data_IF_982093016449
#
_entry.id   IF_982093016449
#
_cell.length_a   1.000
_cell.length_b   1.000
_cell.length_c   1.000
_cell.angle_alpha   90.00
_cell.angle_beta   90.00
_cell.angle_gamma   90.00
#
_symmetry.space_group_name_H-M   'P 1'
#
loop_
_entity.id
_entity.type
_entity.pdbx_description
1 polymer ?
#
# COMPACT_ATOMS: atom_id res chain seq x y z
N UNK A 1 -11.54 -5.35 -1.00
CA UNK A 1 -9.97 -5.22 -0.85
C UNK A 1 -9.24 -6.63 -0.37
N UNK A 2 -9.83 -7.33 0.53
CA UNK A 2 -9.13 -8.52 1.02
C UNK A 2 -9.99 -9.69 0.27
N UNK A 3 -11.15 -9.78 -0.37
CA UNK A 3 -11.78 -10.45 -0.33
C UNK A 3 -10.86 -11.74 -1.45
N UNK A 4 -10.29 -11.43 -1.96
CA UNK A 4 -9.46 -12.27 -2.94
C UNK A 4 -8.53 -13.14 -2.14
N UNK A 5 -8.02 -12.74 -0.43
CA UNK A 5 -7.11 -13.31 -0.26
C UNK A 5 -6.96 -14.82 0.33
N UNK A 6 -6.12 -15.45 0.13
CA UNK A 6 -5.58 -16.88 1.12
C UNK A 6 -5.95 -16.55 2.97
N UNK A 7 -7.09 -17.15 3.17
CA UNK A 7 -6.76 -17.57 4.48
C UNK A 7 -6.02 -17.62 5.73
N UNK A 8 -4.87 -18.35 5.08
CA UNK A 8 -3.66 -18.79 5.59
C UNK A 8 -3.35 -16.96 5.83
N UNK A 9 -3.18 -16.60 4.69
CA UNK A 9 -2.58 -14.84 4.66
C UNK A 9 -3.16 -13.90 5.53
N UNK A 10 -4.48 -14.06 5.86
CA UNK A 10 -5.36 -12.92 6.79
C UNK A 10 -5.33 -13.60 7.89
N UNK A 11 -4.93 -14.49 7.97
CA UNK A 11 -4.86 -15.14 9.77
C UNK A 11 -3.20 -14.56 10.12
N UNK A 12 -2.66 -15.00 9.23
CA UNK A 12 -0.56 -14.62 9.57
C UNK A 12 -0.69 -12.75 9.20
N UNK A 13 -1.65 -12.07 9.01
CA UNK A 13 -1.82 -10.42 8.78
C UNK A 13 -2.40 -10.29 10.10
N UNK A 14 -3.39 -11.52 10.62
CA UNK A 14 -3.64 -10.85 12.02
C UNK A 14 -2.96 -11.22 13.19
N UNK A 15 -1.99 -12.16 13.06
CA UNK A 15 -0.82 -12.17 14.18
C UNK A 15 0.37 -11.85 14.02
N UNK A 16 1.10 -11.83 12.29
CA UNK A 16 2.44 -11.51 12.82
C UNK A 16 2.88 -10.09 11.95
N UNK A 17 4.24 -9.73 12.61
CA UNK A 17 4.43 -8.45 12.00
C UNK A 17 4.71 -8.07 10.91
N UNK A 18 3.30 -8.21 9.51
CA UNK A 18 3.66 -8.58 8.45
C UNK A 18 3.99 -6.84 7.72
N UNK A 19 3.16 -5.54 8.61
CA UNK A 19 3.07 -4.50 7.51
C UNK A 19 4.05 -3.70 8.23
N UNK A 20 4.67 -3.20 7.48
CA UNK A 20 5.83 -2.02 7.23
C UNK A 20 5.13 -1.03 7.82
N UNK A 21 5.16 -0.12 9.21
CA UNK A 21 5.08 1.50 9.08
C UNK A 21 6.08 2.29 9.87
N UNK A 22 6.04 3.01 8.81
CA UNK A 22 7.28 4.46 8.66
C UNK A 22 6.45 5.83 8.44
N UNK A 23 5.70 6.35 9.51
CA UNK A 23 4.80 7.16 9.33
C UNK A 23 4.90 8.11 10.60
N UNK A 24 4.85 9.56 11.03
CA UNK A 24 4.90 9.70 12.36
C UNK A 24 3.41 10.68 12.44
N UNK A 25 2.66 10.61 11.97
CA UNK A 25 1.21 10.62 11.68
C UNK A 25 0.02 9.74 11.21
N UNK A 26 -1.32 9.88 12.10
CA UNK A 26 -1.99 8.43 11.66
C UNK A 26 -3.93 8.89 11.56
N UNK A 27 -4.27 9.08 11.09
CA UNK A 27 -5.80 8.91 11.29
C UNK A 27 -6.31 8.22 12.38
N UNK A 28 -6.32 8.68 13.59
CA UNK A 28 -6.97 8.63 14.85
C UNK A 28 -8.31 7.83 14.79
N UNK A 29 -8.67 6.59 15.24
CA UNK A 29 -10.03 5.92 15.18
C UNK A 29 -11.20 6.84 15.71
N UNK A 30 -10.93 7.49 16.40
CA UNK A 30 -11.43 8.34 17.28
C UNK A 30 -12.24 9.99 16.12
N UNK A 31 -11.24 10.26 15.44
CA UNK A 31 -11.12 11.07 14.37
C UNK A 31 -11.96 10.98 13.50
N UNK A 32 -11.23 9.68 12.99
CA UNK A 32 -12.72 9.08 11.95
C UNK A 32 -13.98 8.86 12.54
N UNK A 33 -14.51 8.58 13.59
CA UNK A 33 -15.74 7.99 14.02
C UNK A 33 -16.63 9.20 14.01
N UNK A 34 -15.93 10.67 14.87
CA UNK A 34 -16.51 11.90 14.94
C UNK A 34 -16.97 12.60 13.29
N UNK A 35 -16.16 11.97 12.97
CA UNK A 35 -16.51 13.07 10.88
C UNK A 35 -17.34 11.93 10.04
N UNK A 36 -18.53 12.46 9.81
CA UNK A 36 -19.49 11.92 9.34
C UNK A 36 -19.16 11.75 7.82
N UNK A 37 -18.51 12.63 7.06
CA UNK A 37 -17.77 12.75 6.05
C UNK A 37 -16.89 11.44 5.66
N UNK A 38 -16.21 11.10 6.85
CA UNK A 38 -15.33 9.70 6.25
C UNK A 38 -15.62 8.82 7.12
N UNK A 39 -16.83 8.78 7.70
CA UNK A 39 -17.58 7.51 8.15
C UNK A 39 -18.31 7.11 6.73
N UNK A 40 -19.35 8.07 6.17
CA UNK A 40 -20.31 8.20 4.84
C UNK A 40 -19.03 7.49 3.40
N UNK A 41 -18.19 8.05 3.55
CA UNK A 41 -17.38 7.64 2.40
C UNK A 41 -16.35 6.12 2.44
N UNK A 42 -15.70 5.91 3.41
CA UNK A 42 -14.95 5.17 3.90
C UNK A 42 -15.17 3.93 4.40
N UNK A 43 -15.03 2.66 4.55
CA UNK A 43 -14.96 1.11 5.39
C UNK A 43 -13.67 1.44 5.57
N UNK A 44 -13.70 1.10 7.17
CA UNK A 44 -12.74 0.78 7.85
C UNK A 44 -12.12 -0.78 7.86
N UNK A 45 -11.22 -1.14 7.19
CA UNK A 45 -10.72 -2.57 7.08
C UNK A 45 -10.05 -2.99 8.40
N UNK A 46 -9.55 -2.29 8.80
CA UNK A 46 -8.12 -2.83 10.20
C UNK A 46 -7.73 -1.53 10.68
N UNK A 47 -7.50 -1.66 12.03
CA UNK A 47 -7.04 -0.66 12.32
C UNK A 47 -5.74 -0.94 13.55
N UNK A 48 -4.69 -0.44 13.76
CA UNK A 48 -3.34 -0.86 14.35
C UNK A 48 -3.45 0.52 16.04
N UNK A 49 -2.44 -0.22 16.46
CA UNK A 49 -2.43 0.97 17.57
C UNK A 49 -0.94 1.33 18.06
N UNK A 50 -0.15 2.21 18.50
CA UNK A 50 0.96 2.99 18.65
C UNK A 50 0.93 2.48 20.23
N UNK A 51 0.53 1.87 21.35
CA UNK A 51 0.20 1.74 22.47
C UNK A 51 -0.75 2.66 23.25
N UNK A 52 -0.58 4.14 22.61
CA UNK A 52 -1.68 5.25 23.08
C UNK A 52 -2.82 5.50 22.41
N UNK A 53 -2.66 5.31 20.99
CA UNK A 53 -3.84 5.86 20.04
C UNK A 53 -3.93 4.72 19.13
N UNK A 54 -5.09 4.47 18.94
CA UNK A 54 -5.59 3.28 17.64
C UNK A 54 -5.97 4.26 16.54
N UNK A 55 -5.69 3.54 15.41
CA UNK A 55 -5.59 4.56 14.43
C UNK A 55 -6.14 3.78 13.35
N UNK A 56 -6.54 4.10 12.24
CA UNK A 56 -6.84 3.51 10.68
C UNK A 56 -6.27 3.21 10.06
N UNK A 57 -5.74 1.92 9.73
CA UNK A 57 -4.36 1.30 9.27
C UNK A 57 -4.63 1.03 7.89
N UNK A 58 -6.01 0.53 7.25
CA UNK A 58 -6.32 0.14 5.94
C UNK A 58 -7.91 0.53 5.70
N UNK A 59 -8.18 1.19 4.61
CA UNK A 59 -9.70 1.45 4.61
C UNK A 59 -10.10 1.35 3.20
N UNK A 60 -11.29 0.92 2.60
CA UNK A 60 -11.50 0.96 1.18
C UNK A 60 -12.95 1.97 0.79
N UNK A 61 -13.30 2.78 0.07
CA UNK A 61 -14.32 3.82 0.23
C UNK A 61 -15.58 2.31 -0.30
N UNK A 62 -16.78 3.05 0.32
CA UNK A 62 -18.17 1.99 0.09
C UNK A 62 -18.58 1.86 -1.59
N UNK A 63 -18.58 3.08 -2.27
CA UNK A 63 -19.12 3.15 -3.21
C UNK A 63 -18.11 3.25 -4.37
N UNK A 64 -16.89 3.78 -4.38
CA UNK A 64 -15.97 3.84 -5.27
C UNK A 64 -14.72 3.35 -4.91
N UNK A 65 -14.38 2.55 -6.00
CA UNK A 65 -12.63 1.82 -5.97
C UNK A 65 -11.53 2.84 -5.47
N UNK A 66 -11.53 3.45 -4.11
CA UNK A 66 -10.64 4.20 -3.71
C UNK A 66 -9.98 3.09 -2.40
N UNK A 67 -8.79 3.01 -2.17
CA UNK A 67 -8.65 2.34 -1.17
C UNK A 67 -7.16 2.83 -0.81
N UNK A 68 -6.84 2.76 0.72
CA UNK A 68 -6.33 3.65 1.20
C UNK A 68 -5.16 2.55 2.49
N UNK A 69 -3.75 2.53 2.91
CA UNK A 69 -3.43 1.70 3.53
C UNK A 69 -2.51 3.03 4.12
N UNK A 70 -1.99 2.70 5.23
CA UNK A 70 -1.15 3.19 6.26
C UNK A 70 0.18 2.65 6.13
N UNK A 71 0.04 1.77 6.03
CA UNK A 71 1.61 0.80 6.12
C UNK A 71 1.92 0.84 4.49
N UNK A 72 3.34 0.17 4.56
CA UNK A 72 4.23 0.03 3.14
C UNK A 72 4.25 -1.54 2.77
N UNK A 73 3.15 -1.87 1.53
CA UNK A 73 3.42 -3.70 1.78
C UNK A 73 4.37 -3.55 0.21
N UNK A 74 4.80 -2.80 -0.86
CA UNK A 74 5.97 -2.66 -1.10
C UNK A 74 7.53 -2.95 -0.64
N UNK A 75 7.57 -3.01 0.31
CA UNK A 75 8.49 -2.92 1.48
C UNK A 75 9.36 -4.48 1.19
N UNK A 76 8.06 -5.13 1.96
CA UNK A 76 8.45 -6.52 2.13
C UNK A 76 9.42 -7.22 1.09
N UNK A 77 8.84 -7.10 -0.30
CA UNK A 77 9.34 -7.32 -1.02
C UNK A 77 11.11 -6.98 -2.09
N UNK A 78 11.00 -5.67 -2.10
CA UNK A 78 12.05 -4.28 -2.35
C UNK A 78 12.76 -3.59 -1.67
N UNK A 79 12.46 -3.57 -0.27
CA UNK A 79 13.61 -2.46 0.30
C UNK A 79 14.15 -3.26 1.57
N UNK A 80 15.42 -3.66 1.71
CA UNK A 80 16.24 -3.70 2.46
C UNK A 80 16.92 -3.22 3.63
N UNK A 81 16.59 -1.68 3.27
CA UNK A 81 17.65 -0.77 4.36
C UNK A 81 17.71 -0.94 5.84
N UNK A 82 16.11 -1.54 5.99
CA UNK A 82 15.52 -1.52 7.54
C UNK A 82 15.50 -2.41 8.10
N UNK A 83 16.21 -3.29 9.16
CA UNK A 83 15.95 -4.48 9.59
C UNK A 83 14.22 -4.50 10.40
N UNK A 84 13.33 -3.41 10.63
CA UNK A 84 11.76 -3.24 10.79
C UNK A 84 11.13 -3.76 9.67
N UNK A 85 11.59 -4.22 8.26
CA UNK A 85 10.82 -4.32 6.80
C UNK A 85 10.72 -6.27 7.30
N UNK A 86 9.54 -6.82 7.37
CA UNK A 86 9.13 -8.07 7.41
C UNK A 86 9.73 -8.98 5.70
N UNK A 87 10.53 -9.58 5.67
CA UNK A 87 10.90 -10.81 4.57
C UNK A 87 10.79 -11.90 4.69
N UNK A 88 9.88 -12.13 5.07
CA UNK A 88 9.36 -13.96 5.72
C UNK A 88 8.25 -13.64 4.47
N UNK A 89 7.99 -15.40 4.33
CA UNK A 89 7.36 -15.71 3.31
C UNK A 89 5.76 -14.82 2.96
N UNK A 90 5.23 -15.10 4.21
CA UNK A 90 3.83 -14.42 4.25
C UNK A 90 4.12 -12.78 4.16
N UNK A 91 5.12 -12.19 4.27
CA UNK A 91 5.21 -10.92 4.57
C UNK A 91 5.13 -10.49 2.88
N UNK A 92 5.96 -10.97 1.99
CA UNK A 92 6.52 -10.97 0.31
C UNK A 92 4.56 -11.34 -0.29
N UNK A 93 4.19 -12.44 0.35
CA UNK A 93 2.92 -12.41 -0.58
C UNK A 93 2.13 -11.89 -0.33
N UNK A 94 1.79 -11.37 0.85
CA UNK A 94 1.21 -9.95 0.98
C UNK A 94 1.19 -8.94 -0.22
N UNK A 95 2.44 -8.13 0.02
CA UNK A 95 2.70 -7.56 -1.07
C UNK A 95 2.58 -7.75 -2.89
N UNK A 96 2.67 -9.02 -2.91
CA UNK A 96 2.08 -9.45 -3.92
C UNK A 96 0.50 -9.21 -4.39
N UNK A 97 0.00 -10.29 -3.52
CA UNK A 97 -1.71 -10.10 -3.44
C UNK A 97 -1.96 -8.38 -3.35
N UNK A 98 -1.61 -7.52 -2.95
CA UNK A 98 -1.49 -6.09 -2.61
C UNK A 98 -2.00 -5.22 -3.94
N UNK A 99 -0.66 -5.80 -5.13
CA UNK A 99 -0.69 -5.55 -6.31
C UNK A 99 -1.64 -6.10 -6.85
N UNK A 100 -1.89 -7.49 -6.98
CA UNK A 100 -2.95 -8.55 -7.66
C UNK A 100 -4.49 -7.92 -7.50
N UNK A 101 -4.28 -7.26 -6.43
CA UNK A 101 -5.89 -6.89 -6.14
C UNK A 101 -6.33 -5.09 -6.48
N UNK A 102 -4.99 -4.73 -6.59
CA UNK A 102 -5.27 -3.27 -6.95
C UNK A 102 -4.70 -2.95 -8.57
N UNK A 103 -3.99 -3.87 -9.52
CA UNK A 103 -4.18 -4.07 -11.34
C UNK A 103 -5.34 -4.50 -11.23
N UNK A 104 -6.13 -5.61 -10.66
CA UNK A 104 -7.06 -6.23 -11.16
C UNK A 104 -8.55 -5.42 -11.25
N UNK A 105 -8.51 -4.15 -10.00
CA UNK A 105 -9.11 -3.06 -10.07
C UNK A 105 -8.95 -2.28 -11.51
N UNK A 106 -7.76 -1.96 -11.76
CA UNK A 106 -7.29 -0.95 -12.99
C UNK A 106 -8.02 -1.54 -14.34
N UNK A 107 -7.88 -2.88 -14.17
CA UNK A 107 -8.29 -3.96 -15.41
C UNK A 107 -9.97 -3.20 -15.43
N UNK A 108 -10.49 -2.98 -14.70
CA UNK A 108 -11.68 -2.42 -14.84
C UNK A 108 -12.35 -1.23 -15.66
N UNK A 109 -11.40 -0.76 -16.28
CA UNK A 109 -11.61 0.74 -16.88
C UNK A 109 -10.64 0.35 -18.01
N UNK A 110 -11.06 1.12 -19.00
CA UNK A 110 -10.67 1.07 -20.79
C UNK A 110 -9.85 2.08 -21.26
N UNK A 111 -9.40 2.80 -20.58
CA UNK A 111 -8.09 4.32 -21.03
C UNK A 111 -7.17 3.38 -21.93
N UNK A 112 -6.69 4.05 -22.06
CA UNK A 112 -5.28 3.70 -22.80
C UNK A 112 -5.35 5.06 -23.50
N UNK A 113 -3.96 5.56 -23.64
CA UNK A 113 -3.13 6.86 -24.54
C UNK A 113 -3.87 6.53 -26.16
N UNK A 114 -3.48 7.69 -26.88
CA UNK A 114 -4.05 7.51 -28.03
C UNK A 114 -3.39 6.98 -28.86
N UNK A 115 -2.27 7.04 -28.90
CA UNK A 115 -1.24 5.98 -29.66
C UNK A 115 -0.35 5.39 -28.89
N UNK A 116 0.31 4.26 -29.79
CA UNK A 116 1.26 3.48 -29.07
C UNK A 116 2.52 4.59 -28.65
N UNK A 117 2.96 5.59 -29.36
CA UNK A 117 4.13 6.54 -29.60
C UNK A 117 4.11 7.53 -28.40
N UNK A 118 2.67 7.77 -27.80
CA UNK A 118 2.60 8.63 -26.95
C UNK A 118 2.90 7.44 -25.44
N UNK A 119 2.51 6.26 -25.61
CA UNK A 119 2.58 5.39 -24.34
C UNK A 119 4.16 4.89 -24.14
N UNK A 120 4.57 4.34 -25.15
CA UNK A 120 5.81 4.26 -25.08
C UNK A 120 7.18 5.31 -24.89
N UNK A 121 6.44 6.70 -24.62
CA UNK A 121 6.96 7.51 -24.10
C UNK A 121 6.65 7.93 -22.81
N UNK A 122 5.88 7.45 -22.24
CA UNK A 122 5.47 8.21 -20.99
C UNK A 122 5.71 6.75 -19.77
N UNK A 123 6.34 5.47 -20.37
CA UNK A 123 6.47 4.43 -19.40
C UNK A 123 7.45 4.47 -18.70
N UNK A 124 7.78 4.04 -17.33
CA UNK A 124 8.69 4.18 -16.82
C UNK A 124 9.80 3.55 -17.01
N UNK A 125 9.98 2.30 -17.99
CA UNK A 125 11.09 2.43 -18.57
C UNK A 125 12.32 3.10 -19.55
N UNK A 126 11.48 4.49 -19.38
CA UNK A 126 12.59 5.48 -19.74
C UNK A 126 13.13 6.37 -18.89
N UNK A 127 13.31 6.19 -18.03
CA UNK A 127 13.80 6.68 -16.78
C UNK A 127 14.59 5.68 -16.17
N UNK A 128 16.20 5.91 -15.96
CA UNK A 128 17.25 5.55 -14.96
C UNK A 128 16.71 5.58 -13.37
N UNK A 129 16.80 4.55 -13.03
CA UNK A 129 17.02 4.70 -11.26
C UNK A 129 18.45 5.25 -10.59
N UNK A 130 18.41 5.30 -10.06
CA UNK A 130 19.68 6.09 -9.03
C UNK A 130 19.55 4.83 -7.56
N UNK A 131 20.65 4.72 -7.49
CA UNK A 131 20.90 3.63 -6.08
C UNK A 131 21.29 4.42 -5.40
N UNK A 132 20.12 4.42 -3.70
CA UNK A 132 20.04 5.84 -2.94
C UNK A 132 20.16 4.81 -1.76
N UNK A 133 19.88 3.79 -1.26
CA UNK A 133 20.02 3.15 -0.20
C UNK A 133 21.26 3.82 1.11
N UNK A 134 22.30 3.85 0.75
CA UNK A 134 23.23 4.61 2.01
C UNK A 134 22.36 6.29 2.36
N UNK A 135 21.37 7.08 1.88
CA UNK A 135 21.17 8.12 1.99
C UNK A 135 20.17 8.66 2.23
N UNK A 136 18.77 7.51 1.42
CA UNK A 136 17.19 8.05 1.06
C UNK A 136 16.66 6.76 1.92
N UNK A 137 17.20 5.73 2.56
CA UNK A 137 16.97 4.37 2.60
C UNK A 137 15.62 3.86 2.25
N UNK A 138 15.55 4.02 0.90
CA UNK A 138 15.14 3.26 -0.48
C UNK A 138 16.68 2.99 -0.85
N UNK A 139 15.92 1.74 -1.73
CA UNK A 139 17.37 0.69 -2.55
C UNK A 139 17.36 1.09 -3.67
N UNK A 140 16.55 1.87 -4.46
CA UNK A 140 16.67 2.67 -5.50
C UNK A 140 15.44 3.95 -6.17
N UNK A 141 15.98 5.06 -6.65
CA UNK A 141 14.91 5.82 -6.43
C UNK A 141 14.88 6.49 -7.99
N UNK A 142 13.92 7.15 -8.61
CA UNK A 142 13.59 7.59 -9.96
C UNK A 142 13.71 9.20 -9.45
N UNK A 143 14.78 10.27 -10.28
CA UNK A 143 14.53 11.71 -10.08
C UNK A 143 14.37 11.97 -11.29
N UNK A 144 13.16 12.97 -11.51
CA UNK A 144 12.50 13.63 -13.03
C UNK A 144 13.14 15.25 -12.11
N UNK A 145 13.80 15.50 -13.51
CA UNK A 145 14.03 16.56 -13.70
C UNK A 145 13.36 17.85 -14.42
#
# INVERSE_FOLDING_TARGET
MFRGFPDEVIKDLASEPLSQHAHKWSLALSTYNSNEKLKKFYKVLNTNTDGKVEFVSTMEAYDYPIYAIQWHPEKNAFEWTKPAVAHCPSAVKTSFLMAEFFVCEARKNFHRFETEEEELKALIYNYPTVYTAPVYGFEQTYFFC
#
